data_IF_199011602608
#
_entry.id   IF_199011602608
#
_cell.length_a   1.000
_cell.length_b   1.000
_cell.length_c   1.000
_cell.angle_alpha   90.00
_cell.angle_beta   90.00
_cell.angle_gamma   90.00
#
_symmetry.space_group_name_H-M   'P 1'
#
loop_
_entity.id
_entity.type
_entity.pdbx_description
1 polymer ?
#
# COMPACT_ATOMS: atom_id res chain seq x y z
N UNK A 1 4.65 -6.83 -10.45
CA UNK A 1 5.05 -6.10 -9.54
C UNK A 1 4.39 -5.80 -8.84
N UNK A 2 3.92 -6.67 -7.29
CA UNK A 2 2.66 -6.29 -6.85
C UNK A 2 3.05 -5.73 -5.85
N UNK A 3 4.15 -5.25 -5.20
CA UNK A 3 4.61 -4.13 -4.20
C UNK A 3 3.78 -2.79 -4.71
N UNK A 4 4.54 -2.33 -5.85
CA UNK A 4 3.98 -1.63 -6.96
C UNK A 4 2.67 -1.55 -6.97
N UNK A 5 1.55 -2.28 -7.10
CA UNK A 5 0.58 -2.18 -7.48
C UNK A 5 -0.47 -2.05 -6.13
N UNK A 6 0.03 -2.32 -4.68
CA UNK A 6 -0.32 -2.22 -3.79
C UNK A 6 0.15 -0.83 -3.35
N UNK A 7 1.18 -0.08 -3.31
CA UNK A 7 1.05 0.86 -3.09
C UNK A 7 0.40 1.82 -4.33
N UNK A 8 0.28 1.65 -5.67
CA UNK A 8 -0.73 2.35 -6.35
C UNK A 8 -2.17 2.03 -5.88
N UNK A 9 -2.26 1.32 -5.72
CA UNK A 9 -4.27 1.24 -5.22
C UNK A 9 -4.42 1.89 -3.83
N UNK A 10 -3.52 1.75 -2.70
CA UNK A 10 -3.60 3.06 -1.86
C UNK A 10 -3.30 3.97 -2.26
N UNK A 11 -2.75 4.48 -3.26
CA UNK A 11 -2.55 5.97 -3.29
C UNK A 11 -3.83 6.64 -4.03
N UNK A 12 -3.86 5.89 -5.35
CA UNK A 12 -4.81 6.05 -6.72
C UNK A 12 -6.17 5.72 -6.19
N UNK A 13 -6.69 4.41 -5.80
CA UNK A 13 -8.31 4.47 -4.85
C UNK A 13 -8.47 4.56 -3.80
N UNK A 14 -8.11 4.67 -2.94
CA UNK A 14 -8.00 5.02 -1.60
C UNK A 14 -7.29 6.35 -1.09
N UNK A 15 -6.87 7.20 -1.95
CA UNK A 15 -6.38 8.67 -1.90
C UNK A 15 -5.22 8.89 -0.80
N UNK A 16 -4.50 7.86 -0.43
CA UNK A 16 -3.30 7.24 0.38
C UNK A 16 -3.48 6.70 1.22
N UNK A 17 -4.75 6.05 1.86
CA UNK A 17 -5.05 5.60 2.70
C UNK A 17 -6.18 6.23 4.10
N UNK A 18 -6.05 5.83 5.06
CA UNK A 18 -5.84 4.10 5.40
C UNK A 18 -6.56 3.45 5.01
N UNK A 19 -6.26 2.34 4.15
CA UNK A 19 -7.32 1.22 3.87
C UNK A 19 -6.90 -0.24 4.30
N UNK A 20 -8.23 -1.19 5.21
CA UNK A 20 -8.05 -2.07 5.74
C UNK A 20 -7.03 -3.60 4.95
N UNK A 21 -6.94 -4.27 5.47
CA UNK A 21 -6.35 -5.50 4.58
C UNK A 21 -7.04 -6.26 3.71
N UNK A 22 -8.11 -6.50 4.37
CA UNK A 22 -9.63 -6.92 3.36
C UNK A 22 -9.47 -6.13 1.78
N UNK A 23 -10.30 -4.86 2.38
CA UNK A 23 -10.29 -4.24 1.59
C UNK A 23 -9.24 -3.83 0.23
N UNK A 24 -8.29 -3.75 0.43
CA UNK A 24 -6.54 -4.05 0.07
C UNK A 24 -6.25 -5.21 -1.12
N UNK A 25 -6.67 -6.18 -0.11
CA UNK A 25 -6.33 -7.99 -0.69
C UNK A 25 -7.43 -7.99 -2.09
N UNK A 26 -9.24 -7.32 -1.64
CA UNK A 26 -10.07 -7.57 -2.07
C UNK A 26 -9.64 -6.43 -3.68
N UNK A 27 -8.84 -5.43 -3.23
CA UNK A 27 -9.53 -4.38 -4.59
C UNK A 27 -7.89 -4.52 -5.50
N UNK A 28 -6.59 -5.42 -5.14
CA UNK A 28 -5.55 -5.66 -5.71
C UNK A 28 -5.30 -7.14 -6.35
N UNK A 29 -6.60 -8.02 -5.83
CA UNK A 29 -6.52 -9.56 -6.05
C UNK A 29 -5.94 -10.40 -5.65
N UNK A 30 -5.34 -9.87 -4.55
CA UNK A 30 -4.61 -10.68 -4.08
C UNK A 30 -5.14 -11.23 -2.47
N UNK A 31 -4.96 -12.04 -1.83
CA UNK A 31 -4.28 -13.02 -1.15
C UNK A 31 -3.89 -12.16 0.30
N UNK A 32 -4.89 -12.35 1.39
CA UNK A 32 -4.60 -11.64 2.58
C UNK A 32 -2.83 -11.80 3.32
N UNK A 33 -3.33 -13.05 3.03
CA UNK A 33 -1.78 -13.79 3.73
C UNK A 33 -0.58 -13.28 2.94
N UNK A 34 -0.43 -13.49 1.64
CA UNK A 34 0.38 -13.07 0.37
C UNK A 34 0.49 -11.48 0.74
N UNK A 35 0.00 -10.01 1.19
CA UNK A 35 0.04 -8.67 1.51
C UNK A 35 0.52 -8.62 2.78
N UNK A 36 -0.12 -9.21 3.72
CA UNK A 36 0.64 -9.24 5.07
C UNK A 36 2.12 -9.85 5.63
N UNK A 37 2.39 -10.97 5.10
CA UNK A 37 3.66 -12.12 5.20
C UNK A 37 4.90 -11.69 3.75
N UNK A 38 4.35 -11.48 2.99
CA UNK A 38 5.27 -11.63 1.30
C UNK A 38 5.51 -9.91 1.40
N UNK A 39 4.86 -8.78 1.29
CA UNK A 39 5.00 -7.86 0.37
C UNK A 39 4.84 -6.35 1.99
N UNK A 40 3.98 -6.82 2.41
CA UNK A 40 4.25 -5.62 3.78
C UNK A 40 5.52 -5.30 4.41
N UNK A 41 6.12 -6.42 5.05
CA UNK A 41 7.55 -6.47 5.56
C UNK A 41 8.86 -5.81 4.90
N UNK A 42 8.62 -6.08 3.57
CA UNK A 42 9.06 -5.47 2.69
C UNK A 42 9.34 -3.94 2.29
N UNK A 43 7.57 -3.41 2.04
CA UNK A 43 7.35 -2.18 1.80
C UNK A 43 7.49 -1.19 3.15
N UNK A 44 7.31 -2.13 4.16
CA UNK A 44 7.29 -0.88 5.75
C UNK A 44 9.00 -0.69 5.75
N UNK A 45 9.67 -2.14 5.61
CA UNK A 45 10.96 -1.61 5.48
C UNK A 45 11.88 -0.90 4.68
N UNK A 46 11.04 -0.17 3.53
CA UNK A 46 11.69 0.59 2.33
C UNK A 46 11.41 2.29 3.20
N UNK A 47 10.47 2.03 4.25
CA UNK A 47 9.52 3.44 4.35
C UNK A 47 8.30 3.81 3.08
N UNK A 48 7.76 2.94 2.84
CA UNK A 48 7.12 3.00 1.68
C UNK A 48 5.27 3.08 1.80
N UNK A 49 5.57 2.24 3.23
CA UNK A 49 4.69 2.21 3.49
C UNK A 49 4.10 2.29 5.14
N UNK A 50 3.20 2.53 5.65
CA UNK A 50 2.42 2.50 7.07
C UNK A 50 1.64 1.69 7.88
N UNK A 51 1.88 0.89 8.67
CA UNK A 51 0.56 0.46 9.45
C UNK A 51 -0.21 0.90 10.29
N UNK A 52 -1.15 1.32 10.79
CA UNK A 52 -2.03 2.48 11.45
C UNK A 52 -3.02 1.35 11.91
N UNK A 53 -3.80 1.65 13.13
CA UNK A 53 -4.92 0.72 13.77
C UNK A 53 -6.36 0.56 12.58
N UNK A 54 -6.40 2.12 11.62
CA UNK A 54 -7.28 1.66 10.35
C UNK A 54 -7.03 1.38 9.56
N UNK A 55 -5.53 1.06 9.42
CA UNK A 55 -5.19 0.11 7.85
C UNK A 55 -3.90 0.44 7.24
N UNK A 56 -3.87 0.36 5.83
CA UNK A 56 -2.27 0.53 5.48
C UNK A 56 -2.24 2.40 4.64
N UNK A 57 -1.21 2.93 5.13
CA UNK A 57 -1.30 4.20 4.50
C UNK A 57 -0.24 4.13 3.66
N UNK A 58 0.12 4.67 2.38
CA UNK A 58 0.96 5.20 1.58
C UNK A 58 1.82 6.36 2.21
N UNK A 59 3.51 6.13 2.41
CA UNK A 59 3.99 7.42 2.97
C UNK A 59 4.25 8.42 1.67
N UNK A 60 4.81 9.17 1.90
CA UNK A 60 5.21 10.70 0.84
C UNK A 60 6.32 9.70 -0.15
N UNK A 61 7.37 9.08 0.49
CA UNK A 61 7.87 8.15 -0.37
C UNK A 61 7.68 7.23 -1.24
N UNK A 62 6.34 6.83 -1.16
CA UNK A 62 5.75 5.77 -1.80
C UNK A 62 5.41 6.73 -3.59
N UNK A 63 4.85 8.00 -2.91
CA UNK A 63 4.54 8.84 -3.95
C UNK A 63 5.67 9.47 -5.03
N UNK A 64 6.53 9.55 -4.40
CA UNK A 64 8.28 10.17 -5.03
C UNK A 64 8.81 8.91 -5.81
N UNK A 65 8.73 6.98 -4.81
CA UNK A 65 9.06 6.32 -5.83
C UNK A 65 8.35 5.77 -6.78
N UNK A 66 7.03 6.15 -6.76
CA UNK A 66 6.00 5.67 -8.54
C UNK A 66 6.00 6.95 -9.18
N UNK A 67 6.41 8.46 -8.91
CA UNK A 67 6.05 9.05 -9.64
C UNK A 67 5.22 9.50 -9.69
N UNK A 68 4.53 10.06 -8.27
CA UNK A 68 2.85 10.28 -8.91
C UNK A 68 3.15 11.68 -8.02
N UNK A 69 2.01 12.91 -8.46
CA UNK A 69 2.40 13.88 -8.08
C UNK A 69 1.00 14.16 -6.92
N UNK A 70 1.15 14.58 -5.89
CA UNK A 70 -0.01 15.05 -4.91
C UNK A 70 -0.43 16.46 -5.62
N UNK A 71 -1.81 15.87 -6.18
CA UNK A 71 -2.00 17.14 -6.82
C UNK A 71 -2.62 18.30 -5.49
#
# INVERSE_FOLDING_TARGET
>A
NTDREILRTIILKFNGGPVGLKTLAAATREELATIEEVHEPFLLQLGLLNRTPRGRLATNAAYEHLKISLI
#
